data_IF_288449989158
#
_entry.id   IF_288449989158
#
_cell.length_a   1.000
_cell.length_b   1.000
_cell.length_c   1.000
_cell.angle_alpha   90.00
_cell.angle_beta   90.00
_cell.angle_gamma   90.00
#
_symmetry.space_group_name_H-M   'P 1'
#
loop_
_entity.id
_entity.type
_entity.pdbx_description
1 polymer ?
#
# COMPACT_ATOMS: atom_id res chain seq x y z
N UNK A 1 8.53 -20.55 3.08
CA UNK A 1 7.89 -20.36 1.84
C UNK A 1 9.03 -20.42 0.78
N UNK A 2 8.70 -20.71 -0.50
CA UNK A 2 9.26 -20.92 -1.59
C UNK A 2 9.27 -19.20 -2.53
N UNK A 3 10.44 -19.15 -3.14
CA UNK A 3 10.54 -18.01 -3.85
C UNK A 3 9.73 -18.01 -5.55
N UNK A 4 8.53 -18.07 -5.81
CA UNK A 4 8.18 -18.39 -7.07
C UNK A 4 8.41 -17.50 -8.11
N UNK A 5 8.40 -15.93 -7.57
CA UNK A 5 8.40 -14.40 -8.52
C UNK A 5 9.48 -14.13 -9.11
N UNK A 6 10.61 -14.30 -7.57
CA UNK A 6 12.24 -13.91 -7.93
C UNK A 6 12.34 -12.28 -7.99
N UNK A 7 12.03 -11.69 -7.36
CA UNK A 7 11.62 -10.24 -7.75
C UNK A 7 13.05 -9.79 -5.84
N UNK A 8 13.73 -8.78 -6.28
CA UNK A 8 14.38 -8.23 -5.16
C UNK A 8 13.66 -8.37 -4.14
N UNK A 9 14.25 -8.32 -2.75
CA UNK A 9 13.44 -7.82 -1.26
C UNK A 9 13.50 -6.26 -1.46
N UNK A 10 14.39 -5.37 -2.03
CA UNK A 10 14.95 -4.33 -2.13
C UNK A 10 14.91 -3.66 -3.55
N UNK A 11 14.42 -2.93 -3.95
CA UNK A 11 14.71 -2.36 -5.40
C UNK A 11 14.14 -0.44 -5.60
N UNK A 12 15.63 -0.15 -5.76
CA UNK A 12 15.40 1.37 -5.65
C UNK A 12 15.89 2.02 -6.73
N UNK A 13 15.08 3.10 -7.71
CA UNK A 13 16.01 4.02 -8.42
C UNK A 13 16.25 5.25 -7.99
N UNK A 14 17.45 5.55 -8.35
CA UNK A 14 17.97 7.01 -8.04
C UNK A 14 17.14 7.88 -9.54
N UNK A 15 16.60 9.03 -9.12
CA UNK A 15 16.26 9.88 -10.62
C UNK A 15 16.83 11.33 -10.33
N UNK A 16 17.59 11.48 -11.31
CA UNK A 16 18.01 13.34 -11.57
C UNK A 16 17.32 13.99 -12.10
N UNK A 17 16.35 13.22 -13.24
CA UNK A 17 15.51 13.96 -13.97
C UNK A 17 13.95 13.45 -14.00
N UNK A 18 13.27 14.28 -13.89
CA UNK A 18 11.87 13.81 -13.12
C UNK A 18 10.80 15.65 -13.08
N UNK A 19 9.73 14.91 -13.86
CA UNK A 19 8.45 15.62 -14.10
C UNK A 19 7.61 15.94 -12.39
N UNK A 20 7.33 16.82 -12.21
CA UNK A 20 6.09 16.84 -11.31
C UNK A 20 4.86 17.71 -11.70
N UNK A 21 3.98 16.90 -11.44
CA UNK A 21 2.68 17.84 -11.85
C UNK A 21 1.66 18.11 -10.65
N UNK A 22 1.47 19.49 -10.26
CA UNK A 22 1.20 19.91 -9.35
C UNK A 22 -0.43 20.28 -9.59
N UNK A 23 -1.87 19.38 -9.72
CA UNK A 23 -2.76 19.68 -10.35
C UNK A 23 -3.45 20.70 -9.24
N UNK A 24 -3.10 20.81 -8.18
CA UNK A 24 -3.43 21.74 -7.41
C UNK A 24 -3.36 23.23 -7.50
N UNK A 25 -1.68 23.18 -8.11
CA UNK A 25 -1.47 24.79 -8.56
C UNK A 25 -1.71 24.76 -10.32
N UNK A 26 -1.99 23.82 -10.75
CA UNK A 26 -2.18 23.21 -12.35
C UNK A 26 -0.67 24.10 -12.95
N UNK A 27 0.48 23.41 -12.29
CA UNK A 27 1.69 23.44 -12.65
C UNK A 27 2.76 22.28 -13.26
N UNK A 28 3.68 22.05 -13.87
CA UNK A 28 4.37 21.39 -14.40
C UNK A 28 6.19 22.05 -14.11
N UNK A 29 6.58 21.01 -13.07
CA UNK A 29 8.03 21.69 -12.43
C UNK A 29 8.88 20.71 -13.10
N UNK A 30 9.87 20.65 -13.78
CA UNK A 30 11.05 19.96 -14.42
C UNK A 30 12.15 20.34 -13.37
N UNK A 31 12.21 18.96 -13.00
CA UNK A 31 13.70 18.71 -12.08
C UNK A 31 14.35 18.04 -12.71
N UNK A 32 16.24 18.71 -12.79
CA UNK A 32 17.31 18.13 -13.35
C UNK A 32 18.39 18.55 -12.14
N UNK A 33 19.18 17.29 -11.50
CA UNK A 33 19.91 17.24 -10.81
C UNK A 33 21.04 16.80 -10.89
N UNK A 34 21.85 16.50 -10.32
CA UNK A 34 23.13 16.36 -10.62
C UNK A 34 23.99 15.50 -9.03
N UNK A 35 23.57 15.00 -8.42
CA UNK A 35 23.73 14.53 -6.77
C UNK A 35 24.74 12.88 -7.14
N UNK A 36 24.79 12.59 -8.04
CA UNK A 36 25.16 11.15 -8.09
C UNK A 36 25.79 11.39 -9.84
N UNK A 37 25.41 12.04 -10.59
CA UNK A 37 26.03 11.98 -12.31
C UNK A 37 27.08 12.61 -12.35
N UNK A 38 27.49 13.50 -11.33
CA UNK A 38 28.41 14.54 -11.36
C UNK A 38 28.74 15.08 -13.03
N UNK A 39 27.55 15.49 -13.55
CA UNK A 39 27.56 16.50 -14.38
C UNK A 39 27.77 18.13 -14.14
N UNK A 40 28.32 18.62 -14.94
CA UNK A 40 28.19 19.96 -14.53
C UNK A 40 27.20 21.20 -15.00
N UNK A 41 27.06 22.13 -14.20
CA UNK A 41 26.10 22.95 -14.00
C UNK A 41 25.52 23.03 -15.79
N UNK A 42 26.00 23.37 -16.49
CA UNK A 42 26.16 24.11 -18.13
C UNK A 42 24.97 22.34 -18.45
N UNK A 43 26.02 21.18 -18.40
CA UNK A 43 25.06 20.00 -18.86
C UNK A 43 23.66 19.71 -18.00
N UNK A 44 23.64 20.09 -16.78
CA UNK A 44 21.87 19.93 -16.10
C UNK A 44 21.07 21.27 -16.94
N UNK A 45 21.64 22.52 -17.30
CA UNK A 45 20.85 23.64 -17.78
C UNK A 45 20.93 23.03 -19.10
N UNK A 46 21.21 22.24 -19.75
CA UNK A 46 21.37 22.21 -21.52
C UNK A 46 19.92 20.52 -21.33
N UNK A 47 20.23 20.23 -20.50
CA UNK A 47 19.42 18.91 -20.29
C UNK A 47 17.58 19.50 -19.85
N UNK A 48 17.56 20.37 -19.22
CA UNK A 48 16.37 21.08 -18.69
C UNK A 48 15.90 21.91 -20.05
N UNK A 49 16.75 22.71 -20.19
CA UNK A 49 16.01 22.87 -21.44
C UNK A 49 15.62 22.54 -22.70
N UNK A 50 16.33 21.36 -22.66
CA UNK A 50 15.55 20.12 -23.72
C UNK A 50 14.43 19.57 -23.15
N UNK A 51 14.19 19.00 -22.43
CA UNK A 51 12.95 18.92 -21.47
C UNK A 51 11.77 19.52 -22.01
N UNK A 52 12.20 21.20 -21.59
CA UNK A 52 11.31 22.39 -21.38
C UNK A 52 11.08 22.11 -22.80
N UNK A 53 11.62 22.13 -24.04
CA UNK A 53 11.73 22.48 -25.30
C UNK A 53 10.77 21.00 -25.87
N UNK A 54 10.96 20.11 -25.49
CA UNK A 54 10.43 18.43 -25.73
C UNK A 54 8.54 18.87 -25.49
N UNK A 55 8.83 19.11 -24.59
CA UNK A 55 6.86 19.48 -23.90
C UNK A 55 6.59 20.69 -24.39
N UNK A 56 6.92 21.54 -24.87
CA UNK A 56 6.33 22.60 -25.80
C UNK A 56 6.26 22.43 -27.16
N UNK A 57 7.21 21.64 -27.66
CA UNK A 57 7.17 20.99 -29.25
C UNK A 57 6.55 20.20 -29.80
N UNK A 58 6.38 19.19 -29.06
CA UNK A 58 5.74 17.70 -29.12
C UNK A 58 4.51 17.82 -29.31
N UNK A 59 3.83 17.27 -30.65
CA UNK A 59 2.68 17.03 -30.59
C UNK A 59 2.13 16.06 -29.50
N UNK A 60 1.32 16.07 -28.94
CA UNK A 60 0.67 14.57 -27.84
C UNK A 60 0.43 13.36 -29.00
N UNK A 61 1.32 12.56 -28.28
CA UNK A 61 0.67 11.45 -29.13
C UNK A 61 -0.79 10.56 -28.69
N UNK A 62 -1.36 10.44 -30.16
CA UNK A 62 -3.12 10.32 -29.25
C UNK A 62 -3.16 8.85 -29.35
N UNK A 63 -3.58 8.69 -27.65
CA UNK A 63 -3.90 7.08 -26.99
C UNK A 63 -4.78 6.38 -27.83
N UNK A 64 -4.46 5.56 -28.26
CA UNK A 64 -5.83 5.07 -28.92
C UNK A 64 -6.24 3.43 -27.49
N UNK A 65 -6.87 3.69 -26.52
CA UNK A 65 -7.07 2.77 -25.68
C UNK A 65 -7.37 1.54 -26.22
N UNK A 66 -6.09 0.42 -25.87
CA UNK A 66 -6.42 -1.03 -26.67
C UNK A 66 -7.41 -1.86 -25.44
N UNK A 67 -8.42 -2.10 -25.96
CA UNK A 67 -9.27 -2.93 -25.42
C UNK A 67 -8.65 -3.85 -24.25
N UNK A 68 -8.66 -4.29 -23.50
CA UNK A 68 -8.14 -4.87 -22.27
C UNK A 68 -8.22 -6.45 -22.40
N UNK A 69 -7.30 -7.58 -22.36
CA UNK A 69 -7.67 -9.12 -22.55
C UNK A 69 -8.16 -9.33 -21.20
N UNK A 70 -9.28 -10.04 -20.85
CA UNK A 70 -10.07 -10.58 -19.51
C UNK A 70 -8.80 -11.77 -19.37
N UNK A 71 -8.14 -11.53 -18.52
CA UNK A 71 -7.08 -12.09 -17.76
C UNK A 71 -7.70 -13.50 -17.02
N UNK A 72 -7.31 -14.83 -17.16
CA UNK A 72 -7.87 -16.50 -16.58
C UNK A 72 -6.80 -16.27 -15.37
N UNK A 73 -7.08 -15.91 -14.31
CA UNK A 73 -6.42 -16.51 -13.16
C UNK A 73 -6.61 -17.65 -12.59
N UNK A 74 -5.37 -18.37 -12.33
CA UNK A 74 -5.51 -19.46 -11.47
C UNK A 74 -4.60 -19.77 -9.92
N UNK A 75 -5.26 -20.21 -9.33
CA UNK A 75 -4.89 -19.90 -8.13
C UNK A 75 -3.15 -20.66 -8.23
N UNK A 76 -2.47 -20.30 -6.89
CA UNK A 76 -1.01 -21.19 -6.83
C UNK A 76 -1.22 -22.01 -5.73
N UNK A 77 -2.74 -21.93 -5.19
CA UNK A 77 -2.67 -23.36 -3.50
C UNK A 77 -4.09 -23.59 -4.11
N UNK A 78 -4.37 -24.61 -3.49
CA UNK A 78 -5.65 -25.62 -3.65
C UNK A 78 -6.35 -24.88 -2.51
N UNK A 79 -7.63 -24.46 -2.87
CA UNK A 79 -8.94 -24.56 -1.79
C UNK A 79 -8.33 -25.00 -0.41
N UNK A 80 -8.35 -26.61 -0.65
CA UNK A 80 -8.30 -27.73 0.53
C UNK A 80 -7.35 -26.72 1.27
N UNK A 81 -6.05 -27.23 0.72
CA UNK A 81 -4.76 -26.03 1.83
C UNK A 81 -5.15 -25.21 2.08
N UNK A 82 -5.94 -23.75 1.53
CA UNK A 82 -6.15 -22.52 2.02
C UNK A 82 -7.09 -22.43 3.34
N UNK A 83 -8.25 -23.17 2.88
CA UNK A 83 -8.62 -23.78 4.13
C UNK A 83 -8.12 -24.28 5.42
N UNK A 84 -7.15 -25.40 5.34
CA UNK A 84 -6.18 -25.66 6.35
C UNK A 84 -5.51 -24.94 7.15
N UNK A 85 -4.67 -23.75 6.22
CA UNK A 85 -4.26 -22.45 6.60
C UNK A 85 -5.47 -21.75 7.55
N UNK A 86 -6.25 -21.64 7.48
CA UNK A 86 -7.43 -21.07 7.83
C UNK A 86 -8.01 -21.42 9.26
N UNK A 87 -8.48 -22.46 8.96
CA UNK A 87 -8.15 -23.50 10.68
C UNK A 87 -7.23 -23.43 11.55
N UNK A 88 -5.94 -23.22 10.92
CA UNK A 88 -5.05 -23.69 11.70
C UNK A 88 -4.70 -22.08 12.33
N UNK A 89 -4.94 -21.68 11.79
CA UNK A 89 -4.66 -19.54 12.37
C UNK A 89 -5.71 -19.53 13.26
N UNK A 90 -6.99 -19.94 13.05
CA UNK A 90 -7.78 -19.77 14.01
C UNK A 90 -7.74 -20.68 15.46
N UNK A 91 -7.31 -22.00 15.18
CA UNK A 91 -6.54 -22.30 16.56
C UNK A 91 -5.76 -21.78 17.14
N UNK A 92 -4.79 -20.93 16.79
CA UNK A 92 -3.62 -19.94 17.62
C UNK A 92 -4.63 -18.79 17.85
N UNK A 93 -5.24 -18.09 17.01
CA UNK A 93 -6.20 -17.16 17.82
C UNK A 93 -6.81 -17.33 18.69
N UNK A 94 -7.41 -18.71 19.31
CA UNK A 94 -7.98 -19.04 20.18
C UNK A 94 -7.23 -19.53 20.99
N UNK A 95 -5.89 -20.28 21.03
CA UNK A 95 -5.31 -20.20 22.12
C UNK A 95 -4.65 -19.01 22.52
N UNK A 96 -5.00 -17.95 22.19
CA UNK A 96 -4.49 -16.82 22.67
C UNK A 96 -2.56 -16.55 22.27
N UNK A 97 -2.63 -17.24 21.32
CA UNK A 97 -1.25 -16.85 20.70
C UNK A 97 -1.15 -15.34 19.65
N UNK A 98 -2.00 -14.78 19.16
CA UNK A 98 -2.33 -13.99 18.35
C UNK A 98 -3.70 -13.60 18.66
N UNK A 99 -3.92 -12.12 18.27
CA UNK A 99 -5.21 -11.69 18.37
C UNK A 99 -5.48 -11.11 16.87
N UNK A 100 -4.89 -11.04 15.60
CA UNK A 100 -5.06 -10.81 13.99
C UNK A 100 -4.15 -11.39 13.75
N UNK A 101 -4.71 -12.00 12.58
CA UNK A 101 -3.43 -12.76 11.18
C UNK A 101 -4.14 -12.89 9.66
N UNK A 102 -3.20 -12.00 9.18
CA UNK A 102 -3.96 -11.72 7.88
C UNK A 102 -2.72 -12.71 6.67
N UNK A 103 -3.92 -13.99 6.53
CA UNK A 103 -3.65 -14.99 5.57
C UNK A 103 -3.32 -14.27 3.88
N UNK A 104 -2.79 -14.74 2.94
CA UNK A 104 -2.77 -14.37 1.50
C UNK A 104 -2.41 -15.67 0.42
N UNK A 105 -3.40 -15.82 -0.27
CA UNK A 105 -2.86 -16.68 -1.31
C UNK A 105 -2.38 -16.02 -2.73
N UNK A 106 -1.65 -16.44 -3.59
CA UNK A 106 -1.37 -15.60 -5.35
C UNK A 106 -2.22 -16.34 -6.18
N UNK A 107 -2.64 -15.31 -7.41
CA UNK A 107 -3.09 -15.83 -8.28
C UNK A 107 -2.19 -15.59 -9.59
N UNK A 108 -1.99 -15.94 -10.78
CA UNK A 108 -1.49 -15.67 -12.28
C UNK A 108 -2.22 -16.32 -13.07
N UNK A 109 -1.34 -15.58 -14.05
CA UNK A 109 -2.46 -15.36 -15.67
C UNK A 109 -1.37 -15.32 -16.54
N UNK A 110 -1.87 -15.77 -17.48
CA UNK A 110 -0.63 -15.25 -18.57
C UNK A 110 -1.06 -14.10 -19.38
N UNK A 111 -0.19 -13.26 -19.85
CA UNK A 111 -0.06 -11.45 -20.17
C UNK A 111 0.36 -10.95 -21.30
N UNK A 112 -0.46 -10.61 -22.37
CA UNK A 112 -0.01 -10.54 -23.32
C UNK A 112 -0.58 -9.06 -23.60
N UNK A 113 0.13 -8.12 -23.60
CA UNK A 113 -0.04 -6.38 -24.19
C UNK A 113 0.57 -5.64 -22.95
N UNK A 114 0.55 -4.09 -23.47
CA UNK A 114 1.41 -3.11 -22.85
C UNK A 114 1.18 -3.20 -21.35
N UNK A 115 1.95 -2.99 -20.45
CA UNK A 115 1.63 -3.05 -19.15
C UNK A 115 1.06 -1.32 -18.25
N UNK A 116 1.62 -0.38 -19.52
CA UNK A 116 0.99 1.02 -19.54
C UNK A 116 -0.18 1.17 -19.74
N UNK A 117 -0.78 0.23 -20.81
CA UNK A 117 -2.28 0.39 -21.38
C UNK A 117 -3.06 -0.19 -19.85
N UNK A 118 -2.61 -1.22 -19.32
CA UNK A 118 -3.24 -1.64 -17.86
C UNK A 118 -3.32 -0.08 -16.97
N UNK A 119 -2.35 0.15 -16.69
CA UNK A 119 -2.03 1.27 -16.08
C UNK A 119 -3.32 2.57 -15.94
N UNK A 120 -2.92 2.65 -17.52
CA UNK A 120 -4.10 3.86 -17.82
C UNK A 120 -5.55 3.05 -17.45
N UNK A 121 -6.17 2.21 -17.71
CA UNK A 121 -7.45 1.49 -17.44
C UNK A 121 -7.35 1.58 -15.48
N UNK A 122 -6.70 1.10 -15.30
CA UNK A 122 -6.67 1.06 -13.57
C UNK A 122 -6.64 2.22 -12.96
N UNK A 123 -5.98 3.14 -13.63
CA UNK A 123 -6.42 4.75 -13.14
C UNK A 123 -7.78 5.29 -13.37
N UNK A 124 -8.69 4.69 -13.95
CA UNK A 124 -9.50 5.13 -14.75
C UNK A 124 -10.60 4.72 -13.58
N UNK A 125 -10.94 3.38 -13.50
CA UNK A 125 -11.30 2.18 -13.38
C UNK A 125 -11.41 2.61 -11.22
N UNK A 126 -10.38 2.66 -10.94
CA UNK A 126 -9.99 2.65 -9.34
C UNK A 126 -9.15 3.63 -9.27
N UNK A 127 -9.59 4.86 -8.91
CA UNK A 127 -8.41 5.68 -8.77
C UNK A 127 -8.49 5.88 -6.79
N UNK A 128 -7.39 6.00 -6.60
CA UNK A 128 -6.79 5.75 -5.56
C UNK A 128 -5.84 6.64 -4.76
N UNK A 129 -5.54 7.08 -4.00
CA UNK A 129 -4.32 7.93 -3.34
C UNK A 129 -3.06 7.16 -3.97
N UNK A 130 -2.63 6.19 -4.07
CA UNK A 130 -1.41 6.11 -4.40
C UNK A 130 -1.64 4.91 -5.50
N UNK A 131 -1.36 5.59 -6.87
CA UNK A 131 -1.31 5.25 -8.16
C UNK A 131 0.33 5.08 -8.81
N UNK A 132 0.74 3.92 -9.27
CA UNK A 132 2.19 3.87 -9.54
C UNK A 132 1.95 2.87 -10.49
N UNK A 133 2.76 2.97 -11.07
CA UNK A 133 3.74 1.93 -12.56
C UNK A 133 5.04 2.51 -12.68
N UNK A 134 6.08 0.90 -11.73
CA UNK A 134 6.95 1.24 -12.04
C UNK A 134 7.92 -0.39 -13.03
N UNK A 135 8.58 0.32 -14.00
CA UNK A 135 9.20 -0.38 -14.51
C UNK A 135 10.65 -0.94 -13.98
N UNK A 136 11.19 -1.38 -13.75
CA UNK A 136 12.54 -2.27 -13.24
C UNK A 136 13.08 -2.56 -14.90
N UNK A 137 12.63 -2.55 -15.73
CA UNK A 137 13.48 -3.65 -17.19
C UNK A 137 12.54 -4.88 -16.84
N UNK A 138 13.38 -6.03 -15.93
CA UNK A 138 12.98 -7.20 -15.66
C UNK A 138 11.52 -7.76 -15.81
N UNK A 139 11.07 -6.65 -14.57
CA UNK A 139 9.67 -6.75 -14.20
C UNK A 139 8.66 -5.19 -14.13
N UNK A 140 7.34 -5.33 -14.14
CA UNK A 140 7.10 -4.17 -13.87
C UNK A 140 6.10 -4.41 -12.65
N UNK A 141 5.49 -2.94 -11.90
CA UNK A 141 4.64 -3.35 -10.87
C UNK A 141 3.68 -1.92 -10.70
N UNK A 142 2.47 -2.75 -10.64
CA UNK A 142 1.36 -1.76 -10.98
C UNK A 142 0.31 -1.64 -10.15
N UNK A 143 -0.02 -0.57 -9.65
CA UNK A 143 -1.00 -0.81 -8.24
C UNK A 143 -1.72 0.26 -8.12
N UNK A 144 -2.84 0.42 -7.41
CA UNK A 144 -3.62 1.36 -7.19
C UNK A 144 -3.96 1.17 -5.13
N UNK A 145 -2.83 1.62 -4.71
CA UNK A 145 -3.28 1.56 -3.40
C UNK A 145 -4.11 2.41 -2.53
N UNK A 146 -5.11 2.17 -1.42
CA UNK A 146 -5.79 2.89 -1.00
C UNK A 146 -5.13 3.32 0.37
N UNK A 147 -3.83 2.86 0.85
CA UNK A 147 -3.53 2.82 2.32
C UNK A 147 -2.46 3.44 2.50
N UNK A 148 -2.11 4.38 3.04
CA UNK A 148 -0.26 4.72 3.62
C UNK A 148 -0.08 4.10 4.12
N UNK A 149 1.49 3.80 4.02
CA UNK A 149 2.34 2.99 5.49
C UNK A 149 2.83 4.15 6.33
N UNK A 150 3.77 5.13 5.45
CA UNK A 150 3.94 5.73 6.71
C UNK A 150 4.55 6.96 5.74
N UNK A 151 4.56 8.42 6.06
CA UNK A 151 5.29 9.62 5.39
C UNK A 151 6.01 10.05 6.37
N UNK A 152 7.09 11.09 6.02
CA UNK A 152 7.61 11.50 7.23
C UNK A 152 8.25 12.94 6.29
N UNK A 153 7.71 13.66 7.29
CA UNK A 153 7.41 15.62 6.29
C UNK A 153 8.24 16.35 7.53
N UNK A 154 9.66 16.70 7.41
CA UNK A 154 10.20 17.29 8.11
C UNK A 154 10.47 16.89 9.44
N UNK A 155 10.68 15.93 9.22
CA UNK A 155 11.10 14.88 10.48
C UNK A 155 9.80 14.72 11.58
N UNK A 156 8.38 14.96 11.18
CA UNK A 156 7.12 14.43 12.05
C UNK A 156 6.88 13.11 10.95
N UNK A 157 6.78 12.21 11.41
CA UNK A 157 6.44 10.75 11.37
C UNK A 157 4.78 10.68 11.39
N UNK A 158 4.35 10.35 10.27
CA UNK A 158 3.00 9.58 10.42
C UNK A 158 2.59 8.60 10.18
N UNK A 159 1.51 8.00 10.44
CA UNK A 159 1.10 6.65 9.96
C UNK A 159 -1.15 6.89 10.13
N UNK A 160 -1.43 6.48 8.82
CA UNK A 160 -2.89 6.50 8.87
C UNK A 160 -3.87 5.23 8.92
N UNK A 161 -4.16 4.77 10.68
CA UNK A 161 -4.19 3.34 10.30
C UNK A 161 -6.26 3.44 9.91
N UNK A 162 -6.65 2.82 9.08
CA UNK A 162 -7.68 2.70 8.03
C UNK A 162 -8.47 1.15 8.69
N UNK A 163 -9.96 0.90 9.17
CA UNK A 163 -10.59 0.20 9.12
C UNK A 163 -11.75 0.17 9.65
N UNK A 164 -12.45 -0.66 9.25
CA UNK A 164 -13.95 -0.57 8.85
C UNK A 164 -14.47 0.09 7.60
N UNK A 165 -15.61 -0.63 7.11
CA UNK A 165 -15.93 -0.23 5.88
C UNK A 165 -17.62 -0.19 5.57
N UNK A 166 -18.26 0.65 5.23
CA UNK A 166 -19.39 0.38 4.82
C UNK A 166 -19.54 0.86 3.61
N UNK A 167 -20.24 0.74 2.70
CA UNK A 167 -21.23 1.79 1.24
C UNK A 167 -21.04 2.87 1.81
N UNK A 168 -21.24 3.34 0.55
CA UNK A 168 -21.78 5.14 0.55
C UNK A 168 -22.83 4.52 0.52
N UNK A 169 -24.07 5.61 0.91
CA UNK A 169 -25.66 5.72 0.86
C UNK A 169 -26.19 6.27 -0.36
N UNK A 170 -27.40 6.22 -1.11
CA UNK A 170 -28.17 6.99 -1.62
C UNK A 170 -28.18 8.23 -1.78
N UNK A 171 -28.22 8.71 -0.84
CA UNK A 171 -28.50 9.93 -0.13
C UNK A 171 -27.87 10.47 1.25
N UNK A 172 -27.64 11.77 1.11
CA UNK A 172 -26.88 12.23 2.29
C UNK A 172 -27.41 11.78 4.28
N UNK A 173 -29.15 11.18 4.06
CA UNK A 173 -29.67 10.72 5.29
C UNK A 173 -29.11 9.50 5.29
N UNK A 174 -28.80 8.52 4.59
CA UNK A 174 -28.58 7.13 4.41
C UNK A 174 -27.14 7.12 4.62
N UNK A 175 -26.20 8.12 4.01
CA UNK A 175 -24.69 8.34 4.73
C UNK A 175 -24.81 8.55 5.63
N UNK A 176 -25.20 9.75 6.44
CA UNK A 176 -25.01 9.83 7.74
C UNK A 176 -25.44 8.26 8.96
N UNK A 177 -26.75 8.12 7.99
CA UNK A 177 -26.99 6.43 9.47
C UNK A 177 -26.14 5.49 9.21
N UNK A 178 -25.42 4.85 7.68
CA UNK A 178 -24.27 4.45 7.89
C UNK A 178 -23.51 4.53 8.54
N UNK A 179 -22.88 5.85 8.46
CA UNK A 179 -21.42 6.41 9.40
C UNK A 179 -21.97 6.14 10.68
N UNK A 180 -23.68 6.18 11.40
CA UNK A 180 -23.50 6.09 12.41
C UNK A 180 -23.22 4.60 13.17
N UNK A 181 -24.06 3.75 12.03
CA UNK A 181 -24.04 2.75 12.36
C UNK A 181 -22.32 2.43 12.32
N UNK A 182 -21.54 2.95 11.46
CA UNK A 182 -20.24 1.79 11.62
C UNK A 182 -19.31 3.10 12.79
N UNK A 183 -20.12 3.89 13.25
CA UNK A 183 -18.98 4.29 14.47
C UNK A 183 -19.17 3.63 15.63
N UNK A 184 -20.85 3.43 15.58
CA UNK A 184 -20.84 2.27 17.01
C UNK A 184 -21.06 0.92 16.63
N UNK A 185 -20.24 -0.10 15.79
CA UNK A 185 -20.36 -1.25 15.03
C UNK A 185 -18.83 -1.56 16.61
N UNK A 186 -19.18 -2.39 17.22
CA UNK A 186 -18.33 -2.79 18.24
C UNK A 186 -17.31 -3.53 17.98
N UNK A 187 -17.30 -4.63 16.63
CA UNK A 187 -16.45 -5.20 16.17
C UNK A 187 -15.43 -4.04 15.22
N UNK A 188 -15.92 -3.05 14.48
CA UNK A 188 -14.99 -2.40 13.67
C UNK A 188 -14.16 -1.21 14.53
N UNK A 189 -14.75 -0.66 15.77
CA UNK A 189 -14.14 0.29 16.69
C UNK A 189 -12.94 -0.67 17.23
N UNK A 190 -13.16 -1.93 17.60
CA UNK A 190 -12.38 -2.91 18.03
C UNK A 190 -11.12 -3.00 17.42
N UNK A 191 -11.25 -3.20 16.59
CA UNK A 191 -10.03 -3.56 15.38
C UNK A 191 -9.47 -1.95 15.13
N UNK A 192 -10.33 -1.28 14.65
CA UNK A 192 -9.61 -0.30 14.31
C UNK A 192 -8.50 0.44 15.70
N UNK A 193 -9.18 0.31 17.04
CA UNK A 193 -8.50 0.32 18.32
C UNK A 193 -7.31 0.03 18.17
N UNK A 194 -7.63 -1.59 17.67
CA UNK A 194 -5.78 -2.30 17.66
C UNK A 194 -4.76 -1.61 16.97
N UNK A 195 -5.21 -1.22 15.48
CA UNK A 195 -4.45 -0.91 14.72
C UNK A 195 -3.91 0.05 14.74
N UNK A 196 -4.48 1.28 15.62
CA UNK A 196 -3.95 2.51 15.99
C UNK A 196 -2.94 2.39 17.02
N UNK A 197 -2.98 1.28 18.14
CA UNK A 197 -2.18 0.98 18.97
C UNK A 197 -1.41 0.00 18.29
N UNK A 198 -1.36 -0.40 17.38
CA UNK A 198 -0.36 -0.88 16.25
C UNK A 198 0.70 0.23 16.04
N UNK A 199 0.08 1.17 15.39
CA UNK A 199 0.51 2.67 14.91
C UNK A 199 1.34 2.77 16.03
N UNK A 200 1.13 3.28 17.21
CA UNK A 200 1.00 3.91 18.23
C UNK A 200 2.41 3.37 18.56
N UNK A 201 2.56 1.79 18.57
CA UNK A 201 3.97 1.65 19.09
C UNK A 201 4.71 1.51 17.94
N UNK A 202 4.18 1.29 16.79
CA UNK A 202 5.50 1.23 15.38
C UNK A 202 6.17 2.68 15.71
N UNK A 203 5.24 4.05 15.68
CA UNK A 203 5.68 5.28 15.77
C UNK A 203 6.29 5.41 17.32
N UNK A 204 6.26 4.57 17.89
CA UNK A 204 6.84 4.82 19.80
C UNK A 204 8.59 4.84 19.89
N UNK A 205 8.74 3.77 18.95
CA UNK A 205 9.92 2.88 18.82
C UNK A 205 11.31 4.05 17.99
N UNK A 206 11.05 4.76 17.44
CA UNK A 206 11.48 5.61 16.43
C UNK A 206 10.83 7.06 17.13
N UNK A 207 10.21 8.02 17.69
CA UNK A 207 9.82 9.09 17.99
C UNK A 207 10.30 9.37 19.32
N UNK A 208 11.03 11.15 19.37
CA UNK A 208 10.67 11.37 20.64
C UNK A 208 9.71 11.09 21.44
N UNK A 209 10.30 10.63 23.06
CA UNK A 209 9.71 10.80 24.31
C UNK A 209 8.22 11.29 24.29
N UNK A 210 7.13 11.26 24.24
CA UNK A 210 6.03 12.24 24.65
C UNK A 210 5.50 13.00 23.47
N UNK A 211 6.35 12.40 22.30
CA UNK A 211 5.56 13.10 20.92
C UNK A 211 4.85 12.69 20.28
N UNK A 212 4.86 10.87 20.75
CA UNK A 212 3.31 10.59 19.90
C UNK A 212 2.22 10.82 19.95
N UNK A 213 1.44 10.91 19.43
CA UNK A 213 -0.06 11.28 19.10
C UNK A 213 -0.84 11.25 18.57
N UNK A 214 -2.40 10.81 18.94
CA UNK A 214 -3.51 10.54 18.05
C UNK A 214 -4.03 11.44 17.51
N UNK A 215 -3.80 12.53 16.53
CA UNK A 215 -4.56 13.83 16.12
C UNK A 215 -5.90 13.81 15.65
N UNK A 216 -6.00 12.49 15.01
CA UNK A 216 -7.57 12.14 14.72
C UNK A 216 -7.64 10.75 14.82
N UNK A 217 -8.67 10.73 15.87
CA UNK A 217 -9.31 8.80 16.22
C UNK A 217 -10.66 8.64 16.25
N UNK A 218 -10.87 7.56 15.24
CA UNK A 218 -11.96 7.21 14.54
C UNK A 218 -12.93 8.05 14.15
N UNK A 219 -12.91 8.71 13.46
CA UNK A 219 -13.55 9.73 12.27
C UNK A 219 -13.99 8.81 11.28
N UNK A 220 -14.73 9.01 10.86
CA UNK A 220 -15.75 8.52 9.25
C UNK A 220 -15.05 9.00 8.47
N UNK A 221 -14.68 8.65 7.21
CA UNK A 221 -14.22 9.57 6.00
C UNK A 221 -14.96 9.05 5.33
N UNK A 222 -15.62 9.43 3.97
CA UNK A 222 -16.08 9.22 3.17
C UNK A 222 -15.03 9.44 1.60
N UNK A 223 -15.05 7.76 1.47
CA UNK A 223 -14.59 8.02 -0.06
C UNK A 223 -16.06 7.91 -0.90
N UNK A 224 -15.36 7.89 -2.24
CA UNK A 224 -15.79 7.80 -3.54
C UNK A 224 -17.31 6.74 -3.55
N UNK A 225 -16.66 5.29 -2.98
CA UNK A 225 -18.06 4.33 -3.12
C UNK A 225 -18.03 4.34 -1.30
N UNK A 226 -17.34 3.99 -0.55
CA UNK A 226 -16.99 3.50 0.63
C UNK A 226 -17.09 4.45 1.45
N UNK A 227 -17.08 4.39 2.53
CA UNK A 227 -16.81 5.11 4.02
C UNK A 227 -15.95 4.17 4.93
N UNK A 228 -14.72 4.90 5.72
CA UNK A 228 -14.28 3.91 6.72
C UNK A 228 -13.98 4.63 8.03
N UNK A 229 -13.73 4.20 9.19
CA UNK A 229 -12.94 4.51 10.02
C UNK A 229 -11.47 5.67 10.05
N UNK A 230 -11.05 6.13 10.37
CA UNK A 230 -9.89 6.67 9.74
C UNK A 230 -8.96 7.51 11.39
N UNK A 231 -8.05 6.99 11.76
CA UNK A 231 -7.20 7.46 12.64
C UNK A 231 -6.34 8.22 11.75
N UNK A 232 -5.06 9.08 12.77
CA UNK A 232 -4.32 9.83 12.12
C UNK A 232 -3.03 9.79 13.91
N UNK A 233 -1.91 8.94 13.88
CA UNK A 233 -0.92 8.99 14.81
C UNK A 233 0.48 9.46 14.16
N UNK A 234 0.89 10.39 14.90
CA UNK A 234 2.18 11.47 15.03
C UNK A 234 3.05 11.37 15.51
N UNK A 235 4.52 11.33 15.23
CA UNK A 235 5.89 11.08 16.29
C UNK A 235 6.67 12.13 16.07
N UNK A 236 7.35 13.10 16.69
CA UNK A 236 8.61 13.05 15.86
C UNK A 236 10.14 12.62 16.10
N UNK A 237 10.41 12.40 14.98
CA UNK A 237 11.28 11.21 14.78
C UNK A 237 12.59 11.66 15.41
N UNK A 238 13.11 10.93 16.13
CA UNK A 238 14.64 11.07 17.04
C UNK A 238 15.86 11.78 15.88
N UNK A 239 16.65 12.28 16.35
CA UNK A 239 17.89 13.29 15.59
C UNK A 239 18.67 12.46 15.01
N UNK A 240 18.94 11.17 15.67
CA UNK A 240 19.75 10.29 15.25
C UNK A 240 19.24 9.17 14.08
N UNK A 241 18.20 9.24 13.39
CA UNK A 241 17.09 8.34 13.15
C UNK A 241 16.74 9.03 11.69
N UNK A 242 16.64 8.16 10.47
CA UNK A 242 16.15 8.65 9.26
C UNK A 242 15.09 8.12 8.82
N UNK A 243 14.35 8.71 7.98
CA UNK A 243 13.00 8.34 7.29
C UNK A 243 13.17 6.97 7.01
N UNK A 244 14.55 6.23 6.74
CA UNK A 244 14.49 4.65 6.14
C UNK A 244 14.34 3.83 7.61
N UNK A 245 14.29 4.44 8.79
CA UNK A 245 14.00 3.84 9.96
C UNK A 245 13.15 3.90 10.34
N UNK A 246 12.30 4.96 10.25
CA UNK A 246 10.80 5.08 10.16
C UNK A 246 10.04 3.99 9.27
N UNK A 247 10.14 3.60 7.74
CA UNK A 247 10.34 2.22 7.18
C UNK A 247 10.05 1.04 7.69
N UNK A 248 11.33 0.75 8.31
CA UNK A 248 11.93 -0.35 9.72
C UNK A 248 11.04 -0.77 9.73
N UNK A 249 10.38 0.63 10.81
CA UNK A 249 9.44 0.40 12.38
C UNK A 249 8.00 0.16 11.73
N UNK A 250 7.91 0.49 10.26
CA UNK A 250 6.39 0.46 10.20
C UNK A 250 5.94 -0.36 9.51
N UNK A 251 6.86 -1.42 8.74
CA UNK A 251 6.78 -2.51 7.92
C UNK A 251 6.99 -3.79 8.80
N UNK A 252 6.08 -4.70 8.33
CA UNK A 252 4.90 -4.44 7.39
C UNK A 252 3.50 -4.37 7.98
N UNK A 253 2.65 -3.30 7.32
CA UNK A 253 1.85 -2.92 8.40
C UNK A 253 0.74 -4.02 8.78
N UNK A 254 -0.03 -3.33 9.67
CA UNK A 254 -1.03 -4.61 10.92
C UNK A 254 -1.56 -5.00 9.78
N UNK A 255 -2.71 -4.13 9.28
CA UNK A 255 -3.84 -4.41 8.07
C UNK A 255 -3.17 -5.90 6.82
N UNK A 256 -1.92 -6.02 6.56
CA UNK A 256 -1.59 -7.46 6.03
C UNK A 256 -0.93 -8.53 7.06
N UNK A 257 -0.28 -7.99 7.86
CA UNK A 257 0.30 -9.15 9.08
C UNK A 257 -0.87 -9.38 10.19
N UNK A 258 -0.89 -8.64 10.85
CA UNK A 258 -1.60 -9.00 12.26
C UNK A 258 -1.12 -8.70 13.45
N UNK A 259 -1.55 -8.52 14.55
CA UNK A 259 -1.18 -8.56 15.98
C UNK A 259 -1.51 -9.29 17.28
N UNK A 260 0.09 -9.71 18.11
CA UNK A 260 1.02 -8.60 17.91
C UNK A 260 1.99 -9.18 16.54
N UNK A 261 2.51 -8.16 16.17
CA UNK A 261 2.97 -8.21 14.38
C UNK A 261 4.11 -9.45 14.69
N UNK A 262 4.78 -9.63 15.52
CA UNK A 262 6.41 -10.27 15.29
C UNK A 262 5.68 -11.60 14.87
N UNK A 263 4.52 -12.00 16.29
CA UNK A 263 4.23 -13.07 16.26
C UNK A 263 3.24 -13.54 15.25
N UNK A 264 2.09 -12.68 14.45
CA UNK A 264 1.54 -12.91 13.65
C UNK A 264 2.74 -13.30 11.90
N UNK A 265 3.85 -12.71 11.81
CA UNK A 265 4.43 -12.48 11.17
C UNK A 265 5.24 -14.05 11.13
N UNK A 266 5.57 -14.43 11.90
CA UNK A 266 6.01 -16.03 12.41
C UNK A 266 5.00 -17.29 11.74
N UNK A 267 3.50 -16.85 12.22
CA UNK A 267 2.65 -17.78 11.90
C UNK A 267 2.37 -18.16 10.54
N UNK A 268 2.70 -16.11 10.10
CA UNK A 268 1.89 -16.20 8.88
C UNK A 268 3.42 -17.13 7.67
N UNK A 269 4.53 -16.58 8.35
CA UNK A 269 5.78 -17.69 7.85
C UNK A 269 5.81 -18.90 7.94
N UNK A 270 5.43 -19.79 8.61
CA UNK A 270 4.87 -20.99 8.89
C UNK A 270 3.63 -21.88 8.08
N UNK A 271 2.87 -21.13 8.04
CA UNK A 271 1.27 -21.54 7.31
C UNK A 271 0.97 -21.24 6.04
N UNK A 272 2.08 -19.99 5.06
CA UNK A 272 2.09 -19.82 3.81
C UNK A 272 2.96 -20.63 3.03
N UNK A 273 3.09 -21.28 2.47
CA UNK A 273 3.97 -22.05 1.28
C UNK A 273 4.82 -21.08 0.33
N UNK A 274 4.51 -19.52 0.22
CA UNK A 274 5.35 -18.74 -0.97
C UNK A 274 5.62 -17.83 -0.24
N UNK A 275 7.47 -17.35 -0.62
CA UNK A 275 7.01 -15.89 -0.06
C UNK A 275 6.57 -14.66 -0.80
N UNK A 276 5.76 -13.55 0.04
CA UNK A 276 4.80 -12.69 -0.30
C UNK A 276 5.56 -12.02 -1.78
N UNK A 277 7.12 -11.52 -1.72
CA UNK A 277 7.51 -10.83 -2.70
C UNK A 277 7.09 -9.50 -2.53
N UNK A 278 6.71 -8.88 -3.37
CA UNK A 278 6.30 -7.09 -3.28
C UNK A 278 4.60 -7.21 -2.66
N UNK A 279 3.93 -8.27 -2.07
CA UNK A 279 2.43 -7.82 -1.60
C UNK A 279 3.07 -7.41 -0.16
N UNK A 280 2.24 -6.70 0.33
CA UNK A 280 2.33 -6.43 1.72
C UNK A 280 3.72 -5.48 2.46
N UNK A 281 4.17 -5.18 1.30
CA UNK A 281 5.67 -4.28 1.57
C UNK A 281 5.36 -2.82 1.09
N UNK A 282 6.43 -1.84 0.76
CA UNK A 282 6.10 -0.96 0.49
C UNK A 282 6.42 -0.54 -0.41
N UNK A 283 5.83 0.62 -0.95
CA UNK A 283 6.08 1.33 -2.66
C UNK A 283 5.90 3.17 -2.37
N UNK A 284 6.94 3.63 -2.69
CA UNK A 284 6.48 4.99 -2.81
C UNK A 284 7.91 5.56 -3.05
N UNK A 285 8.16 6.57 -2.29
CA UNK A 285 9.72 7.56 -2.51
C UNK A 285 10.12 8.36 -1.49
N UNK A 286 11.50 8.60 -1.59
CA UNK A 286 12.35 8.81 -0.31
C UNK A 286 12.99 10.08 -1.24
N UNK A 287 12.90 11.46 -0.69
CA UNK A 287 13.29 12.78 -1.11
C UNK A 287 14.65 12.84 -0.73
N UNK A 288 15.93 13.42 -1.24
CA UNK A 288 16.73 14.21 -1.00
C UNK A 288 17.10 15.00 0.58
N UNK A 289 15.68 15.68 0.87
CA UNK A 289 15.59 16.35 1.78
C UNK A 289 15.48 15.44 3.32
N UNK A 290 14.93 14.12 3.05
CA UNK A 290 14.93 12.79 4.23
C UNK A 290 13.02 13.29 4.25
N UNK A 291 12.47 13.34 3.43
CA UNK A 291 10.71 13.29 3.32
C UNK A 291 10.54 12.35 2.92
N UNK A 292 9.60 11.14 3.17
CA UNK A 292 9.19 10.29 2.62
C UNK A 292 7.73 10.21 2.71
N UNK A 293 6.94 9.70 1.55
CA UNK A 293 5.79 8.89 1.48
C UNK A 293 5.58 7.49 0.70
N UNK A 294 4.95 6.21 1.74
CA UNK A 294 5.28 5.18 1.25
C UNK A 294 3.75 4.54 1.59
N UNK A 295 3.24 3.83 0.65
CA UNK A 295 1.87 3.22 0.21
C UNK A 295 2.51 1.45 1.19
N UNK A 296 1.29 0.76 1.10
CA UNK A 296 1.18 -0.81 1.82
C UNK A 296 1.13 -0.69 0.12
N UNK A 297 1.95 -2.14 -0.42
CA UNK A 297 1.73 -2.75 -1.97
C UNK A 297 0.63 -3.43 -1.71
N UNK A 298 -0.70 -3.40 -1.60
CA UNK A 298 -1.74 -3.95 -2.01
C UNK A 298 -2.42 -3.67 -3.51
N UNK A 299 -3.67 -4.13 -3.78
CA UNK A 299 -3.90 -4.11 -5.01
C UNK A 299 -3.50 -3.64 -6.41
N UNK A 300 -2.26 -4.66 -6.71
CA UNK A 300 -0.63 -4.43 -6.89
C UNK A 300 -0.72 -5.71 -7.61
N UNK A 301 -0.34 -5.78 -9.09
CA UNK A 301 0.04 -6.53 -9.85
C UNK A 301 1.37 -6.70 -10.39
N UNK A 302 1.47 -7.46 -10.23
CA UNK A 302 3.40 -7.67 -10.65
C UNK A 302 3.52 -8.40 -12.27
N UNK A 303 4.29 -7.71 -13.38
CA UNK A 303 4.09 -8.18 -14.57
C UNK A 303 5.88 -8.80 -14.41
N UNK A 304 5.92 -10.24 -14.58
CA UNK A 304 7.37 -10.68 -15.11
C UNK A 304 7.03 -11.88 -15.82
N UNK A 305 7.60 -12.31 -16.73
CA UNK A 305 8.22 -13.45 -17.51
C UNK A 305 6.65 -13.59 -18.36
N UNK A 306 6.55 -12.77 -18.95
CA UNK A 306 4.73 -12.62 -19.39
C UNK A 306 3.86 -13.24 -18.54
N UNK A 307 4.19 -12.97 -17.38
CA UNK A 307 2.81 -13.60 -16.50
C UNK A 307 2.31 -12.06 -15.29
N UNK A 308 1.21 -11.89 -15.48
CA UNK A 308 0.51 -11.43 -14.52
C UNK A 308 0.53 -12.31 -12.99
N UNK A 309 0.77 -11.37 -11.88
CA UNK A 309 1.24 -11.76 -10.62
C UNK A 309 -0.08 -10.99 -9.73
N UNK A 310 -0.98 -11.78 -9.04
CA UNK A 310 -2.11 -10.29 -8.01
C UNK A 310 -1.89 -11.41 -6.53
N UNK A 311 -1.77 -11.20 -5.59
CA UNK A 311 -1.97 -11.64 -4.54
C UNK A 311 -2.92 -10.65 -3.61
N UNK A 312 -3.93 -11.74 -2.91
CA UNK A 312 -4.90 -10.80 -1.81
C UNK A 312 -4.50 -11.55 -0.72
N UNK A 313 -4.73 -10.86 0.36
CA UNK A 313 -5.08 -11.42 1.88
C UNK A 313 -6.35 -11.43 2.39
N UNK A 314 -6.30 -12.49 3.45
CA UNK A 314 -7.79 -12.10 4.09
C UNK A 314 -7.58 -12.09 5.52
N UNK A 315 -8.03 -11.29 6.43
CA UNK A 315 -7.75 -11.09 8.22
C UNK A 315 -8.61 -11.72 9.09
N UNK A 316 -8.20 -12.67 9.86
CA UNK A 316 -8.66 -13.82 10.86
C UNK A 316 -7.87 -13.01 11.97
N UNK A 317 -9.29 -12.80 12.75
CA UNK A 317 -9.41 -12.25 14.30
C UNK A 317 -10.06 -12.63 15.19
N UNK A 318 -9.74 -12.85 16.58
CA UNK A 318 -10.68 -12.85 17.66
C UNK A 318 -12.16 -12.75 17.32
N UNK A 319 -12.46 -11.48 17.17
CA UNK A 319 -13.89 -11.11 16.97
C UNK A 319 -14.42 -11.53 15.41
N UNK A 320 -13.87 -12.23 14.97
CA UNK A 320 -14.43 -12.74 13.23
C UNK A 320 -14.51 -14.33 13.73
N UNK A 321 -14.24 -14.91 14.72
CA UNK A 321 -13.84 -16.24 15.01
C UNK A 321 -15.59 -16.83 15.60
N UNK A 322 -16.19 -15.67 16.65
CA UNK A 322 -16.95 -16.08 17.45
C UNK A 322 -18.58 -16.27 16.68
N UNK A 323 -18.25 -15.22 15.18
CA UNK A 323 -19.91 -15.35 14.28
C UNK A 323 -18.88 -15.89 12.90
N UNK A 324 -20.21 -16.92 12.50
CA UNK A 324 -19.97 -18.07 11.10
C UNK A 324 -19.62 -16.54 9.96
N UNK A 325 -18.65 -16.84 10.06
CA UNK A 325 -17.93 -15.72 8.91
C UNK A 325 -18.55 -15.78 7.84
N UNK A 326 -19.12 -15.16 7.19
CA UNK A 326 -19.67 -15.06 5.80
C UNK A 326 -18.57 -14.74 4.58
N UNK A 327 -18.37 -16.45 4.44
CA UNK A 327 -17.28 -16.17 3.23
C UNK A 327 -18.34 -15.67 1.88
N UNK A 328 -18.74 -15.02 2.07
CA UNK A 328 -19.17 -14.13 0.43
C UNK A 328 -18.26 -13.63 -0.07
N UNK A 329 -17.78 -14.19 -1.29
CA UNK A 329 -17.07 -14.07 -2.63
C UNK A 329 -16.00 -14.20 -3.08
#
# INVERSE_FOLDING_TARGET
PEDTIGTPDMHFFIYESYLIFDHKKEKVYVVEDNIYSGRDNDAVRQALGQVVTNLQTQAPNEFTPQALQALQFSNHIEKEVFMDMVAKAKKFIREGDMFQCVLSQRFSADFEGDPLDYYRNLRVTNPSNYLYFYDFGDYQVIGASPESLVSVKNGEVVTNPIAGTRPRGTNEAEDAALADELSHDVKETAEHRMLVDLGRNDIGKIAKNGTVKVTKYMEVEYFRYVMHLTSVVKGQLLPELTALDALKSTLPAGTVSGAPKIRAMRRIYELEQEKRGIYAGAIGYLSATGDMDFAIAIRTMILKNQKAYVQAGAGLSLIHISEPTRLGM
#
